data_IF_837118164101
#
_entry.id   IF_837118164101
#
_cell.length_a   1.000
_cell.length_b   1.000
_cell.length_c   1.000
_cell.angle_alpha   90.00
_cell.angle_beta   90.00
_cell.angle_gamma   90.00
#
_symmetry.space_group_name_H-M   'P 1'
#
loop_
_entity.id
_entity.type
_entity.pdbx_description
1 polymer ?
#
# COMPACT_ATOMS: atom_id res chain seq x y z
N UNK A 1 -3.09 -14.29 11.92
CA UNK A 1 -2.40 -12.82 11.80
C UNK A 1 -4.60 -12.42 12.08
N UNK A 2 -4.49 -11.71 12.73
CA UNK A 2 -6.25 -11.04 13.02
C UNK A 2 -6.40 -9.89 12.00
N UNK A 3 -7.77 -9.21 11.82
CA UNK A 3 -7.86 -8.09 10.90
C UNK A 3 -7.19 -6.58 11.28
N UNK A 4 -6.98 -6.73 12.52
CA UNK A 4 -6.33 -5.25 12.77
C UNK A 4 -4.49 -5.39 13.04
N UNK A 5 -4.26 -6.53 13.09
CA UNK A 5 -3.00 -6.70 13.12
C UNK A 5 -2.44 -6.53 11.70
N UNK A 6 -3.40 -7.20 10.55
CA UNK A 6 -2.98 -7.13 9.31
C UNK A 6 -2.78 -5.56 8.76
N UNK A 7 -3.94 -5.17 8.89
CA UNK A 7 -4.00 -3.83 8.98
C UNK A 7 -2.92 -3.09 9.43
N UNK A 8 -2.41 -3.42 10.65
CA UNK A 8 -0.89 -2.41 11.28
C UNK A 8 0.27 -2.85 10.05
N UNK A 9 0.13 -3.79 9.82
CA UNK A 9 1.34 -4.73 9.17
C UNK A 9 1.49 -3.97 7.94
N UNK A 10 0.19 -4.05 7.35
CA UNK A 10 0.42 -3.14 5.61
C UNK A 10 0.30 -1.55 5.96
N UNK A 11 0.08 -0.87 7.02
CA UNK A 11 0.26 0.10 7.14
C UNK A 11 1.91 0.76 7.34
N UNK A 12 2.36 -0.17 8.09
CA UNK A 12 3.77 -0.03 8.27
C UNK A 12 4.28 -0.06 7.32
N UNK A 13 3.69 -0.75 6.18
CA UNK A 13 4.83 -1.20 4.56
C UNK A 13 4.37 0.24 3.74
N UNK A 14 3.34 0.84 3.92
CA UNK A 14 3.38 1.82 3.21
C UNK A 14 3.47 3.38 3.68
N UNK A 15 4.27 3.22 5.55
CA UNK A 15 4.55 4.26 6.13
C UNK A 15 6.11 4.46 5.54
N UNK A 16 6.84 3.28 5.53
CA UNK A 16 8.12 2.69 4.61
C UNK A 16 8.58 3.23 3.20
N UNK A 17 7.37 2.55 2.35
CA UNK A 17 7.42 3.34 1.26
C UNK A 17 7.00 4.71 1.24
N UNK A 18 6.70 5.76 2.06
CA UNK A 18 6.16 7.30 2.39
C UNK A 18 7.47 7.99 2.10
N UNK A 19 7.80 7.37 3.58
CA UNK A 19 9.40 7.64 3.69
C UNK A 19 10.47 7.54 3.02
N UNK A 20 10.54 6.53 1.94
CA UNK A 20 11.38 6.15 1.17
C UNK A 20 11.14 6.79 -0.19
N UNK A 21 10.09 6.87 -0.81
CA UNK A 21 9.67 7.47 -2.25
C UNK A 21 9.93 9.26 -1.78
N UNK A 22 10.32 9.76 -0.24
CA UNK A 22 11.04 11.04 -0.40
C UNK A 22 12.19 10.87 -1.25
N UNK A 23 12.51 10.34 -0.94
CA UNK A 23 14.52 9.84 -0.90
C UNK A 23 14.58 10.12 -2.48
N UNK A 24 13.52 8.94 -3.13
CA UNK A 24 13.36 8.67 -4.71
C UNK A 24 13.70 10.03 -5.58
N UNK A 25 13.16 11.37 -4.70
CA UNK A 25 12.88 12.06 -5.77
C UNK A 25 14.39 13.15 -6.09
N UNK A 26 15.43 12.95 -4.79
CA UNK A 26 16.48 13.14 -4.93
C UNK A 26 18.06 12.98 -5.55
N UNK A 27 18.55 13.43 -6.80
CA UNK A 27 19.30 12.93 -7.64
C UNK A 27 20.70 12.09 -6.40
N UNK A 28 20.76 10.95 -6.30
CA UNK A 28 21.32 10.02 -5.50
C UNK A 28 22.23 9.39 -6.96
N UNK A 29 23.84 9.58 -6.56
CA UNK A 29 24.59 8.75 -7.60
C UNK A 29 24.58 7.14 -7.71
N UNK A 30 23.68 6.73 -6.39
CA UNK A 30 23.75 5.39 -6.40
C UNK A 30 22.00 4.92 -6.13
N UNK A 31 21.24 4.07 -6.82
CA UNK A 31 19.72 3.31 -6.29
C UNK A 31 19.89 3.21 -5.31
N UNK A 32 19.57 3.71 -3.93
CA UNK A 32 19.43 2.91 -2.98
C UNK A 32 18.85 2.04 -2.66
N UNK A 33 18.60 0.76 -1.59
CA UNK A 33 18.00 -0.26 -1.62
C UNK A 33 16.88 0.47 -1.24
N UNK A 34 16.20 1.71 -0.74
CA UNK A 34 14.95 2.04 -0.26
C UNK A 34 14.30 2.32 -1.78
N UNK A 35 14.67 2.69 -2.49
CA UNK A 35 13.99 2.95 -4.23
C UNK A 35 13.99 1.47 -4.92
N UNK A 36 14.62 0.32 -4.67
CA UNK A 36 14.41 -1.26 -4.63
C UNK A 36 13.13 -1.48 -4.33
N UNK A 37 12.76 -1.53 -2.63
CA UNK A 37 11.79 -1.53 -2.36
C UNK A 37 10.23 -0.49 -2.70
N UNK A 38 10.57 0.37 -2.69
CA UNK A 38 9.34 1.52 -3.70
C UNK A 38 9.01 0.71 -4.69
N UNK A 39 9.91 0.13 -5.76
CA UNK A 39 9.62 -0.29 -6.97
C UNK A 39 8.68 -1.71 -6.46
N UNK A 40 9.19 -2.20 -6.20
CA UNK A 40 8.76 -3.87 -5.82
C UNK A 40 7.47 -3.41 -5.16
N UNK A 41 7.13 -2.40 -4.04
CA UNK A 41 5.57 -2.30 -3.94
C UNK A 41 4.62 -1.63 -5.01
N UNK A 42 5.54 -0.66 -5.76
CA UNK A 42 4.70 0.15 -6.77
C UNK A 42 3.88 -1.49 -7.86
N UNK A 43 5.25 -2.00 -8.50
CA UNK A 43 5.03 -3.13 -8.74
C UNK A 43 3.78 -4.27 -8.43
N UNK A 44 3.85 -4.54 -7.23
CA UNK A 44 2.45 -5.03 -6.51
C UNK A 44 1.48 -4.06 -6.59
N UNK A 45 1.39 -3.42 -6.75
CA UNK A 45 0.10 -2.70 -6.33
C UNK A 45 -0.51 -2.36 -7.43
N UNK A 46 0.45 -2.41 -8.57
CA UNK A 46 0.24 -2.55 -10.44
C UNK A 46 -0.29 -3.66 -10.82
N UNK A 47 -0.44 -4.89 -10.09
CA UNK A 47 -1.13 -6.21 -10.38
C UNK A 47 -2.44 -6.75 -9.13
N UNK A 48 -3.08 -5.14 -8.77
CA UNK A 48 -4.28 -5.58 -7.76
C UNK A 48 -5.11 -4.90 -8.91
N UNK A 49 -6.34 -6.18 -8.63
CA UNK A 49 -7.74 -5.03 -9.64
C UNK A 49 -8.38 -3.65 -9.06
N UNK A 50 -8.28 -3.08 -10.35
CA UNK A 50 -8.14 -1.86 -10.97
C UNK A 50 -8.64 -1.03 -9.88
N UNK A 51 -10.07 -1.73 -9.08
CA UNK A 51 -10.54 -1.06 -7.88
C UNK A 51 -9.77 -0.96 -6.50
N UNK A 52 -9.17 -2.17 -6.53
CA UNK A 52 -8.24 -2.09 -5.45
C UNK A 52 -7.17 -1.54 -5.55
N UNK A 53 -6.66 -1.13 -6.85
CA UNK A 53 -5.04 -0.16 -7.58
C UNK A 53 -5.40 1.30 -6.58
N UNK A 54 -6.52 1.92 -7.01
CA UNK A 54 -7.53 3.10 -6.80
C UNK A 54 -7.47 3.35 -5.49
N UNK A 55 -8.18 2.26 -4.43
CA UNK A 55 -7.94 2.79 -3.22
C UNK A 55 -6.59 2.48 -2.48
N UNK A 56 -5.56 1.38 -2.87
CA UNK A 56 -4.35 1.76 -2.27
C UNK A 56 -3.32 2.75 -2.34
N UNK A 57 -3.80 3.10 -3.56
CA UNK A 57 -2.78 4.00 -4.42
C UNK A 57 -3.55 5.44 -3.60
N UNK A 58 -4.45 5.98 -3.36
CA UNK A 58 -5.06 7.03 -3.03
C UNK A 58 -5.11 7.03 -1.43
N UNK A 59 -5.34 5.85 -1.19
CA UNK A 59 -5.31 5.85 0.42
C UNK A 59 -3.83 5.86 1.00
N UNK A 60 -3.55 5.37 0.76
CA UNK A 60 -2.04 3.99 1.59
C UNK A 60 -0.58 4.99 0.82
N UNK A 61 -0.77 5.19 -0.51
CA UNK A 61 0.72 5.61 -1.29
C UNK A 61 0.80 7.04 -1.41
N UNK A 62 -0.12 7.56 -1.12
CA UNK A 62 0.02 9.26 -1.51
C UNK A 62 0.07 9.58 -0.02
N UNK A 63 1.24 11.15 -0.10
CA UNK A 63 1.69 11.83 1.09
C UNK A 63 0.19 12.32 1.90
N UNK A 64 -0.45 13.42 1.09
CA UNK A 64 -1.43 13.75 1.84
C UNK A 64 -2.58 12.91 2.79
N UNK A 65 -2.73 13.74 3.41
CA UNK A 65 -3.74 12.93 4.66
C UNK A 65 -5.14 12.39 3.92
N UNK A 66 -5.35 11.79 3.40
CA UNK A 66 -6.23 11.34 2.31
C UNK A 66 -7.45 10.56 3.50
N UNK A 67 -8.55 10.36 3.62
CA UNK A 67 -9.31 10.15 4.73
C UNK A 67 -9.97 8.75 4.06
N UNK A 68 -10.51 8.01 4.37
CA UNK A 68 -11.42 6.91 3.40
C UNK A 68 -12.20 7.45 2.75
N UNK A 69 -13.16 8.09 3.84
CA UNK A 69 -14.81 9.19 3.51
C UNK A 69 -14.04 9.63 2.15
N UNK A 70 -13.05 10.23 1.70
CA UNK A 70 -12.87 11.12 0.68
C UNK A 70 -12.49 10.37 -0.58
N UNK A 71 -11.78 8.98 -0.39
CA UNK A 71 -11.56 7.94 -1.57
C UNK A 71 -12.44 7.80 -1.93
N UNK A 72 -13.63 6.89 -1.28
CA UNK A 72 -15.33 6.20 -1.80
C UNK A 72 -16.04 7.50 -2.26
N UNK A 73 -16.02 8.83 -1.60
CA UNK A 73 -16.87 9.69 -2.36
C UNK A 73 -16.78 10.38 -3.88
N UNK A 74 -14.87 10.49 -3.58
CA UNK A 74 -14.27 11.53 -4.36
C UNK A 74 -13.41 10.82 -5.34
N UNK A 75 -12.79 10.02 -5.27
CA UNK A 75 -11.48 9.31 -6.07
C UNK A 75 -12.21 8.30 -6.44
N UNK A 76 -13.41 7.50 -6.23
CA UNK A 76 -14.27 6.24 -7.14
C UNK A 76 -15.05 7.04 -7.73
N UNK A 77 -15.08 6.31 -9.56
CA UNK A 77 -16.27 6.98 -10.29
C UNK A 77 -16.96 5.82 -11.25
N UNK A 78 -18.35 5.74 -10.59
CA UNK A 78 -19.33 6.86 -9.78
C UNK A 78 -19.13 6.05 -8.07
N UNK A 79 -19.36 7.42 -7.22
CA UNK A 79 -18.83 6.77 -5.58
C UNK A 79 -19.30 5.33 -5.25
N UNK A 80 -18.58 5.46 -4.10
CA UNK A 80 -19.11 3.77 -3.23
C UNK A 80 -19.60 4.07 -2.35
N UNK A 81 -20.39 3.25 -1.45
CA UNK A 81 -20.54 3.03 -0.41
C UNK A 81 -18.79 2.34 0.62
N UNK A 82 -19.56 3.25 1.40
CA UNK A 82 -18.50 3.07 2.90
C UNK A 82 -18.40 0.99 3.07
N UNK A 83 -19.46 0.32 3.05
CA UNK A 83 -19.83 -1.41 2.66
C UNK A 83 -18.89 -1.83 1.73
N UNK A 84 -18.76 -1.09 0.40
CA UNK A 84 -18.58 -1.18 -0.27
C UNK A 84 -17.12 -1.31 -0.86
N UNK A 85 -16.87 -0.06 -0.43
CA UNK A 85 -15.09 0.22 0.13
C UNK A 85 -14.01 -0.63 0.91
N UNK A 86 -15.08 -1.09 1.91
CA UNK A 86 -14.41 -2.24 2.95
C UNK A 86 -14.60 -3.39 2.45
N UNK A 87 -15.23 -3.87 1.66
CA UNK A 87 -14.60 -5.00 0.93
C UNK A 87 -13.50 -4.75 -0.10
N UNK A 88 -13.29 -3.89 -0.63
CA UNK A 88 -12.60 -4.15 -1.65
C UNK A 88 -11.32 -3.91 -0.61
N UNK A 89 -11.09 -3.25 0.36
CA UNK A 89 -10.08 -2.78 0.80
C UNK A 89 -9.63 -4.22 1.60
N UNK A 90 -10.61 -4.71 2.25
CA UNK A 90 -10.18 -6.36 2.83
C UNK A 90 -9.37 -7.55 1.32
N UNK A 91 -10.16 -7.38 0.58
CA UNK A 91 -9.13 -8.33 -0.72
C UNK A 91 -8.07 -7.54 -1.27
N UNK A 92 -7.76 -6.42 -1.09
CA UNK A 92 -6.52 -5.73 -1.22
C UNK A 92 -5.80 -6.10 -0.38
N UNK A 93 -6.15 -6.22 0.85
CA UNK A 93 -5.53 -6.35 1.98
C UNK A 93 -4.70 -7.63 1.48
N UNK A 94 -5.59 -8.43 2.14
CA UNK A 94 -5.02 -10.24 2.02
C UNK A 94 -4.27 -10.37 0.73
N UNK A 95 -4.29 -9.75 -0.52
CA UNK A 95 -3.58 -9.58 -1.68
C UNK A 95 -1.91 -9.11 -1.68
N UNK A 96 -2.02 -7.96 -0.97
CA UNK A 96 -0.53 -7.45 -0.21
C UNK A 96 -0.19 -7.82 0.56
N UNK A 97 -0.89 -8.50 1.86
CA UNK A 97 -0.11 -9.47 2.84
C UNK A 97 0.49 -10.58 2.12
N UNK A 98 -0.19 -11.54 1.12
CA UNK A 98 0.53 -12.75 0.81
C UNK A 98 1.49 -12.11 0.17
N UNK A 99 1.56 -11.36 -1.01
CA UNK A 99 3.02 -10.52 -1.74
C UNK A 99 4.12 -10.17 -0.69
N UNK A 100 3.88 -9.41 -0.01
CA UNK A 100 4.81 -8.92 1.16
C UNK A 100 4.98 -9.35 2.20
N UNK A 101 4.78 -10.83 2.51
CA UNK A 101 5.25 -11.83 3.24
C UNK A 101 6.32 -12.57 2.45
N UNK A 102 5.85 -12.97 0.68
CA UNK A 102 6.65 -13.95 0.51
C UNK A 102 7.88 -12.87 0.27
N UNK A 103 8.01 -11.72 -0.11
CA UNK A 103 8.82 -10.65 -0.38
C UNK A 103 9.41 -10.21 1.02
N UNK A 104 8.94 -10.50 1.81
CA UNK A 104 9.89 -10.21 3.40
C UNK A 104 9.88 -8.90 3.60
N UNK A 105 8.81 -8.62 3.03
CA UNK A 105 8.70 -6.47 3.75
C UNK A 105 8.04 -6.49 4.95
N UNK A 106 7.23 -7.67 5.54
CA UNK A 106 6.60 -7.30 6.49
C UNK A 106 7.44 -7.66 7.62
N UNK A 107 7.46 -6.62 8.76
CA UNK A 107 8.16 -6.54 9.76
C UNK A 107 7.98 -7.77 10.71
N UNK A 108 8.81 -9.00 10.93
CA UNK A 108 8.92 -9.83 11.29
C UNK A 108 9.26 -11.43 11.24
N UNK A 109 9.40 -11.03 9.50
CA UNK A 109 9.92 -12.88 9.04
C UNK A 109 11.41 -12.10 9.09
N UNK A 110 12.20 -12.35 9.78
CA UNK A 110 13.75 -12.69 9.70
C UNK A 110 13.94 -14.17 9.08
N UNK A 111 14.84 -13.27 7.80
CA UNK A 111 15.20 -14.72 7.34
C UNK A 111 15.71 -15.00 8.27
N UNK A 112 15.87 -16.45 8.64
CA UNK A 112 16.12 -17.36 9.07
C UNK A 112 17.64 -18.37 7.81
#
# INVERSE_FOLDING_TARGET
MDAKEMKTAIEKVFKSYRFHSFLNRIDVAEIPEEARLCKAIDEVVSNLDPDEQLLIRERYMKRERITDTQVYSFAFEPSISAVTYMKIRSRAFEKLLYAFSNMGLLAGEGRA
#
